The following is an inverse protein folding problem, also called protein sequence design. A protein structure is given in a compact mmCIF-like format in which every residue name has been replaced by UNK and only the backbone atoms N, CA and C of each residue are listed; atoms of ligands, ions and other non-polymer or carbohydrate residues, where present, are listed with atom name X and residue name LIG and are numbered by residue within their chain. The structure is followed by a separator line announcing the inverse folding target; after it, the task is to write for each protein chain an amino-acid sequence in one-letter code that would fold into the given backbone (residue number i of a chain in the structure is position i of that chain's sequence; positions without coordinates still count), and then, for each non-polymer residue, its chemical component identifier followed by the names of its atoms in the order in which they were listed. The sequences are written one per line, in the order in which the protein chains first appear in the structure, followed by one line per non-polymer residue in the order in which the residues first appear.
data_IF_763302519454
#
_entry.id   IF_763302519454
#
_cell.length_a   1.000
_cell.length_b   1.000
_cell.length_c   1.000
_cell.angle_alpha   90.00
_cell.angle_beta   90.00
_cell.angle_gamma   90.00
#
_symmetry.space_group_name_H-M   'P 1'
#
loop_
_entity.id
_entity.type
_entity.pdbx_description
1 polymer ?
#
# COMPACT_ATOMS: atom_id res chain seq x y z
N UNK A 1 -26.70 14.06 13.26
CA UNK A 1 -25.68 13.74 12.35
C UNK A 1 -24.71 13.07 12.50
N UNK A 2 -24.71 11.49 12.52
CA UNK A 2 -23.54 10.66 13.09
C UNK A 2 -22.68 10.70 12.11
N UNK A 3 -21.38 11.52 12.68
CA UNK A 3 -20.19 11.25 11.69
C UNK A 3 -19.86 9.63 11.72
N UNK A 4 -20.39 8.93 10.83
CA UNK A 4 -19.71 7.55 10.82
C UNK A 4 -18.82 7.90 9.76
N UNK A 5 -17.58 6.72 10.28
CA UNK A 5 -16.60 6.37 10.14
C UNK A 5 -16.22 6.52 7.81
N UNK A 6 -17.55 6.46 7.31
CA UNK A 6 -17.77 6.55 6.13
C UNK A 6 -17.49 7.83 5.42
N UNK A 7 -17.51 8.35 6.02
CA UNK A 7 -17.14 10.35 5.46
C UNK A 7 -15.52 10.26 6.09
N UNK A 8 -15.24 9.34 6.55
CA UNK A 8 -12.98 9.92 7.06
C UNK A 8 -12.49 9.07 5.96
N UNK A 9 -13.10 7.80 5.34
CA UNK A 9 -12.39 7.01 4.81
C UNK A 9 -11.79 7.90 3.56
N UNK A 10 -13.11 8.70 2.80
CA UNK A 10 -12.23 9.34 1.50
C UNK A 10 -10.99 10.72 1.75
N UNK A 11 -11.39 10.91 2.98
CA UNK A 11 -10.22 12.33 3.19
C UNK A 11 -8.61 11.50 4.02
N UNK A 12 -8.95 10.05 4.50
CA UNK A 12 -7.38 9.65 4.71
C UNK A 12 -6.97 8.60 3.23
N UNK A 13 -7.93 8.36 2.56
CA UNK A 13 -7.71 8.19 1.08
C UNK A 13 -6.97 9.20 0.25
N UNK A 14 -7.21 10.34 0.11
CA UNK A 14 -7.02 11.73 -0.54
C UNK A 14 -5.39 11.75 0.38
N UNK A 15 -5.33 11.81 1.60
CA UNK A 15 -4.30 12.35 2.12
C UNK A 15 -2.93 11.29 2.30
N UNK A 16 -3.30 10.06 1.95
CA UNK A 16 -2.49 9.03 1.78
C UNK A 16 -1.94 9.19 0.68
N UNK A 17 -2.71 9.41 -1.02
CA UNK A 17 -2.49 9.38 -2.19
C UNK A 17 -1.90 10.73 -2.61
N UNK A 18 -1.62 11.59 -1.67
CA UNK A 18 -1.10 12.83 -1.78
C UNK A 18 0.19 13.00 -1.19
N UNK A 19 0.39 11.70 -0.12
CA UNK A 19 2.05 11.70 0.63
C UNK A 19 1.87 10.67 -0.45
N UNK A 20 2.03 9.96 -1.59
CA UNK A 20 2.96 9.38 -1.95
C UNK A 20 3.12 9.76 -2.71
N UNK A 21 2.49 10.86 -3.50
CA UNK A 21 2.97 11.65 -4.69
C UNK A 21 3.77 12.56 -4.13
N UNK A 22 4.33 12.82 -3.31
CA UNK A 22 5.75 13.76 -2.46
C UNK A 22 6.44 12.85 -2.38
N UNK A 23 6.11 11.73 -1.71
CA UNK A 23 7.35 10.92 -1.48
C UNK A 23 6.81 9.34 -2.27
N UNK A 24 6.78 9.15 -3.21
CA UNK A 24 6.92 7.84 -3.67
C UNK A 24 7.73 6.39 -3.42
N UNK A 25 8.89 6.57 -2.37
CA UNK A 25 9.97 5.67 -1.91
C UNK A 25 9.45 4.74 -0.90
N UNK A 26 7.82 5.05 -0.38
CA UNK A 26 7.43 4.23 0.31
C UNK A 26 6.83 3.53 0.08
N UNK A 27 6.31 3.51 -1.28
CA UNK A 27 5.33 2.48 -2.22
C UNK A 27 6.51 1.59 -2.81
N UNK A 28 7.60 2.05 -3.28
CA UNK A 28 8.65 0.97 -3.77
C UNK A 28 8.76 0.34 -3.13
N UNK A 29 9.01 0.25 -1.72
CA UNK A 29 9.58 -0.71 -0.97
C UNK A 29 8.57 -1.78 -0.72
N UNK A 30 7.57 -1.08 -0.63
CA UNK A 30 6.44 -2.28 -0.37
C UNK A 30 6.27 -3.36 -1.71
N UNK A 31 6.42 -2.73 -2.80
CA UNK A 31 5.91 -3.30 -3.98
C UNK A 31 7.47 -4.12 -4.54
N UNK A 32 8.62 -3.66 -4.38
CA UNK A 32 9.73 -4.80 -3.92
C UNK A 32 10.04 -5.80 -3.05
N UNK A 33 9.29 -5.60 -1.75
CA UNK A 33 8.58 -6.94 -1.10
C UNK A 33 8.15 -7.68 -1.38
N UNK A 34 7.04 -7.46 -2.41
CA UNK A 34 5.74 -8.38 -2.77
C UNK A 34 6.41 -8.89 -3.98
N UNK A 35 7.07 -8.43 -4.97
CA UNK A 35 7.63 -8.93 -6.27
C UNK A 35 9.15 -10.00 -5.39
N UNK A 36 9.80 -9.65 -4.44
CA UNK A 36 10.62 -10.90 -3.74
C UNK A 36 9.54 -12.09 -3.05
N UNK A 37 8.80 -11.43 -2.50
CA UNK A 37 7.93 -13.39 -1.74
C UNK A 37 7.76 -13.33 -2.98
N UNK A 38 6.73 -12.73 -3.89
CA UNK A 38 5.97 -14.18 -5.06
C UNK A 38 6.80 -14.90 -5.77
N UNK A 39 8.32 -14.42 -5.97
CA UNK A 39 9.62 -14.66 -7.04
C UNK A 39 9.78 -15.48 -6.01
N UNK A 40 10.16 -15.40 -5.07
CA UNK A 40 10.60 -16.82 -4.21
C UNK A 40 9.34 -17.87 -3.89
N UNK A 41 8.12 -17.49 -3.65
CA UNK A 41 7.12 -18.41 -3.72
C UNK A 41 7.27 -19.07 -5.19
N UNK A 42 7.43 -18.57 -6.31
CA UNK A 42 7.02 -18.94 -7.67
C UNK A 42 8.48 -19.87 -8.37
N UNK A 43 9.68 -19.50 -7.76
CA UNK A 43 10.94 -20.35 -7.56
C UNK A 43 10.57 -21.67 -6.73
N UNK A 44 9.44 -21.95 -5.84
CA UNK A 44 9.48 -23.02 -5.00
C UNK A 44 10.43 -22.78 -4.01
N UNK A 45 10.82 -22.19 -3.85
CA UNK A 45 11.97 -21.89 -2.83
C UNK A 45 11.02 -22.42 -1.07
N UNK A 46 9.91 -22.20 -1.33
CA UNK A 46 8.84 -22.47 0.07
C UNK A 46 8.03 -24.19 -0.08
N UNK A 47 8.52 -25.05 -0.60
CA UNK A 47 8.25 -26.02 -0.94
C UNK A 47 8.12 -26.91 0.35
#
# INVERSE_FOLDING_TARGET
MTITIAHLQPIIALAAGILILIMPRLLNFIVAIYLIAIGLLGLGLFR
#
